data_IF_089337097682
#
_entry.id   IF_089337097682
#
_cell.length_a   1.000
_cell.length_b   1.000
_cell.length_c   1.000
_cell.angle_alpha   90.00
_cell.angle_beta   90.00
_cell.angle_gamma   90.00
#
_symmetry.space_group_name_H-M   'P 1'
#
loop_
_entity.id
_entity.type
_entity.pdbx_description
1 polymer ?
#
# COMPACT_ATOMS: atom_id res chain seq x y z
N UNK A 1 5.61 6.84 -11.20
CA UNK A 1 5.23 8.08 -9.97
C UNK A 1 3.41 7.58 -9.81
N UNK A 2 3.41 7.21 -8.89
CA UNK A 2 2.32 6.64 -7.98
C UNK A 2 1.79 7.80 -7.43
N UNK A 3 0.15 7.97 -7.29
CA UNK A 3 -0.55 9.27 -6.82
C UNK A 3 -1.46 7.95 -5.52
N UNK A 4 -2.13 8.81 -4.60
CA UNK A 4 -3.12 8.57 -4.07
C UNK A 4 -4.19 8.85 -3.99
N UNK A 5 -5.82 8.03 -4.01
CA UNK A 5 -6.69 8.74 -4.07
C UNK A 5 -7.86 8.36 -3.06
N UNK A 6 -6.58 7.89 -1.62
CA UNK A 6 -7.33 7.51 -0.55
C UNK A 6 -8.13 8.81 0.44
N UNK A 7 -9.04 8.85 0.78
CA UNK A 7 -10.29 9.37 1.20
C UNK A 7 -9.80 10.65 2.35
N UNK A 8 -8.42 10.67 2.94
CA UNK A 8 -7.90 12.05 3.48
C UNK A 8 -7.69 13.18 2.17
N UNK A 9 -7.65 12.29 1.08
CA UNK A 9 -7.55 13.73 0.18
C UNK A 9 -8.61 14.04 -0.42
N UNK A 10 -9.66 13.80 -0.31
CA UNK A 10 -11.14 13.70 -0.91
C UNK A 10 -11.99 13.00 0.15
N UNK A 11 -12.53 12.85 1.03
CA UNK A 11 -13.42 12.23 1.76
C UNK A 11 -15.61 11.91 1.38
N UNK A 12 -15.49 12.54 0.06
CA UNK A 12 -16.41 12.43 -0.57
C UNK A 12 -16.42 11.31 -1.66
N UNK A 13 -16.93 10.11 -1.50
CA UNK A 13 -17.04 8.71 -2.40
C UNK A 13 -17.09 9.43 -3.73
N UNK A 14 -18.45 9.83 -4.08
CA UNK A 14 -19.03 10.70 -4.93
C UNK A 14 -17.75 11.70 -5.91
N UNK A 15 -17.50 12.75 -4.70
CA UNK A 15 -16.53 13.77 -5.26
C UNK A 15 -14.78 13.11 -5.68
N UNK A 16 -14.55 11.92 -4.94
CA UNK A 16 -13.00 11.34 -5.07
C UNK A 16 -13.28 10.69 -6.70
N UNK A 17 -14.24 10.08 -7.02
CA UNK A 17 -14.97 9.58 -8.02
C UNK A 17 -14.46 10.72 -9.67
N UNK A 18 -15.30 12.04 -9.11
CA UNK A 18 -15.57 12.64 -10.08
C UNK A 18 -13.77 13.21 -9.92
N UNK A 19 -13.44 13.77 -9.01
CA UNK A 19 -11.69 14.03 -9.22
C UNK A 19 -11.20 13.29 -10.22
N UNK A 20 -11.34 11.47 -10.39
CA UNK A 20 -10.40 10.64 -10.74
C UNK A 20 -10.68 10.93 -12.10
N UNK A 21 -12.20 10.56 -12.20
CA UNK A 21 -12.80 11.25 -14.19
C UNK A 21 -11.71 12.34 -14.87
N UNK A 22 -11.90 13.49 -13.76
CA UNK A 22 -11.10 14.85 -14.45
C UNK A 22 -9.74 14.93 -14.80
N UNK A 23 -8.76 13.40 -14.47
CA UNK A 23 -7.85 12.97 -15.02
C UNK A 23 -7.40 12.75 -16.49
N UNK A 24 -8.87 12.40 -17.49
CA UNK A 24 -8.94 12.38 -18.53
C UNK A 24 -8.24 13.77 -19.39
N UNK A 25 -8.31 14.86 -18.58
CA UNK A 25 -8.14 15.60 -19.09
C UNK A 25 -6.47 16.56 -18.85
N UNK A 26 -6.13 15.30 -18.19
CA UNK A 26 -4.32 15.83 -17.72
C UNK A 26 -3.67 15.37 -18.91
N UNK A 27 -2.34 16.23 -19.73
CA UNK A 27 -1.41 16.11 -20.10
C UNK A 27 -0.78 15.29 -20.34
N UNK A 28 -0.64 14.37 -18.88
CA UNK A 28 0.31 12.95 -18.42
C UNK A 28 -0.52 12.62 -17.50
N UNK A 29 -0.82 10.93 -17.54
CA UNK A 29 -1.39 10.38 -16.39
C UNK A 29 -0.12 9.73 -15.35
N UNK A 30 -0.47 9.70 -14.37
CA UNK A 30 0.14 8.87 -13.03
C UNK A 30 0.41 7.15 -13.68
N UNK A 31 1.71 6.52 -13.45
CA UNK A 31 1.78 5.17 -14.12
C UNK A 31 1.12 4.36 -13.24
N UNK A 32 0.56 4.88 -11.75
CA UNK A 32 -0.49 4.01 -10.89
C UNK A 32 -1.02 4.55 -10.00
N UNK A 33 -2.21 4.32 -9.02
CA UNK A 33 -2.53 5.12 -8.52
C UNK A 33 -2.74 3.77 -7.11
N UNK A 34 -2.74 4.27 -6.02
CA UNK A 34 -3.36 3.36 -4.80
C UNK A 34 -4.85 3.75 -4.40
N UNK A 35 -5.82 2.20 -4.58
CA UNK A 35 -6.81 2.45 -3.84
C UNK A 35 -7.26 1.38 -3.07
N UNK A 36 -7.44 2.31 -1.77
CA UNK A 36 -7.81 1.32 -0.58
C UNK A 36 -9.25 0.77 -0.66
N UNK A 37 -9.46 -0.44 -0.58
CA UNK A 37 -10.21 -1.61 -1.16
C UNK A 37 -11.57 -1.54 0.27
N UNK A 38 -11.47 -1.02 1.32
CA UNK A 38 -12.61 -1.03 2.23
C UNK A 38 -12.91 0.34 2.20
N UNK A 39 -12.29 1.50 1.84
CA UNK A 39 -13.26 2.42 0.80
C UNK A 39 -14.40 2.32 0.34
N UNK A 40 -15.53 3.49 0.44
CA UNK A 40 -16.96 3.04 -0.28
C UNK A 40 -16.29 3.94 -1.56
N UNK A 41 -16.64 3.10 -2.73
CA UNK A 41 -16.27 3.52 -3.98
C UNK A 41 -15.29 2.99 -4.65
N UNK A 42 -14.34 2.37 -3.76
CA UNK A 42 -13.27 1.67 -3.95
C UNK A 42 -13.46 1.21 -6.06
N UNK A 43 -14.16 0.24 -6.38
CA UNK A 43 -14.12 -0.53 -7.58
C UNK A 43 -14.97 0.24 -8.54
N UNK A 44 -15.44 1.41 -8.73
CA UNK A 44 -15.70 2.21 -9.60
C UNK A 44 -14.49 3.12 -9.67
N UNK A 45 -13.73 3.69 -9.04
CA UNK A 45 -12.33 4.29 -8.54
C UNK A 45 -11.30 3.61 -9.14
N UNK A 46 -11.62 1.87 -9.19
CA UNK A 46 -10.18 1.10 -9.76
C UNK A 46 -10.94 0.98 -11.32
N UNK A 47 -12.00 0.77 -11.80
CA UNK A 47 -12.54 0.77 -13.04
C UNK A 47 -12.34 2.35 -13.65
N UNK A 48 -12.88 3.14 -13.48
CA UNK A 48 -12.16 4.48 -14.43
C UNK A 48 -10.92 5.00 -14.60
N UNK A 49 -9.92 4.42 -12.94
CA UNK A 49 -8.26 4.76 -13.35
C UNK A 49 -7.75 3.34 -14.92
N UNK A 50 -8.51 2.17 -14.20
CA UNK A 50 -7.97 0.94 -15.29
C UNK A 50 -8.67 1.38 -16.34
N UNK A 51 -9.86 2.07 -17.19
CA UNK A 51 -10.27 2.68 -18.27
C UNK A 51 -9.08 3.75 -18.87
N UNK A 52 -8.59 4.57 -17.90
CA UNK A 52 -7.71 5.48 -18.21
C UNK A 52 -6.37 5.50 -18.69
N UNK A 53 -6.02 3.34 -18.79
CA UNK A 53 -4.78 3.01 -18.11
C UNK A 53 -3.71 3.49 -17.69
N UNK A 54 -4.00 3.97 -16.00
CA UNK A 54 -3.58 3.89 -15.39
C UNK A 54 -3.45 2.65 -14.23
N UNK A 55 -2.21 2.08 -13.81
CA UNK A 55 -2.27 0.72 -13.30
C UNK A 55 -3.00 1.32 -11.96
N UNK A 56 -3.78 0.22 -11.06
CA UNK A 56 -4.22 0.59 -10.02
C UNK A 56 -3.12 -0.90 -8.60
N UNK A 57 -2.78 0.02 -7.78
CA UNK A 57 -2.48 -0.89 -6.23
C UNK A 57 -3.15 -0.69 -5.32
N UNK A 58 -4.31 -2.30 -4.69
CA UNK A 58 -5.29 -2.72 -4.17
C UNK A 58 -4.79 -2.19 -2.79
N UNK A 59 -5.18 -1.37 -2.15
CA UNK A 59 -4.69 -0.97 -0.86
C UNK A 59 -5.81 -1.87 0.09
N UNK A 60 -4.45 -2.51 1.10
CA UNK A 60 -5.16 -3.31 1.91
C UNK A 60 -4.63 -3.17 2.89
N UNK A 61 -5.59 -2.81 4.21
CA UNK A 61 -5.58 -2.01 5.05
C UNK A 61 -5.85 -3.48 6.07
N UNK A 62 -4.55 -3.68 7.23
CA UNK A 62 -4.94 -4.67 7.98
C UNK A 62 -5.95 -3.73 9.55
N UNK A 63 -6.67 -4.93 9.68
CA UNK A 63 -7.68 -4.43 10.60
C UNK A 63 -9.30 -3.67 9.83
N UNK A 64 -9.38 -3.82 8.95
CA UNK A 64 -10.37 -3.75 7.52
C UNK A 64 -10.55 -4.84 6.57
N UNK A 65 -11.97 -4.76 6.61
CA UNK A 65 -12.68 -5.97 5.34
C UNK A 65 -12.35 -5.75 3.84
N UNK A 66 -11.09 -4.80 3.78
CA UNK A 66 -10.56 -4.95 2.20
C UNK A 66 -9.75 -5.75 1.58
N UNK A 67 -9.40 -6.83 2.28
CA UNK A 67 -9.26 -8.11 2.01
C UNK A 67 -10.11 -9.23 1.25
N UNK A 68 -11.81 -9.19 2.35
CA UNK A 68 -12.52 -9.95 1.90
C UNK A 68 -13.62 -9.32 0.77
N UNK A 69 -13.39 -7.80 0.57
CA UNK A 69 -13.86 -7.26 -0.79
C UNK A 69 -13.04 -7.85 -1.84
N UNK A 70 -11.92 -7.56 -1.52
CA UNK A 70 -10.65 -7.73 -2.56
C UNK A 70 -10.83 -9.46 -3.75
N UNK A 71 -10.83 -10.15 -2.34
CA UNK A 71 -11.13 -11.69 -2.63
C UNK A 71 -12.54 -11.90 -3.91
N UNK A 72 -13.05 -11.14 -3.81
CA UNK A 72 -14.72 -11.55 -4.60
C UNK A 72 -14.63 -10.38 -5.46
N UNK A 73 -13.51 -9.22 -5.60
CA UNK A 73 -13.44 -8.31 -6.83
C UNK A 73 -13.35 -9.03 -7.98
N UNK A 74 -14.36 -9.02 -9.34
CA UNK A 74 -13.65 -8.68 -10.62
C UNK A 74 -12.99 -8.14 -11.29
N UNK A 75 -12.24 -6.96 -10.20
CA UNK A 75 -11.30 -6.43 -10.54
C UNK A 75 -9.90 -7.33 -10.41
N UNK A 76 -10.17 -7.69 -9.45
CA UNK A 76 -9.06 -8.00 -8.77
C UNK A 76 -7.77 -8.41 -10.00
N UNK A 77 -7.99 -9.48 -10.60
CA UNK A 77 -7.16 -9.95 -11.63
C UNK A 77 -6.08 -8.87 -12.60
N UNK A 78 -6.88 -7.52 -12.76
CA UNK A 78 -6.45 -6.76 -13.38
C UNK A 78 -5.24 -5.58 -12.46
N UNK A 79 -5.60 -5.61 -11.44
CA UNK A 79 -5.00 -4.58 -10.70
C UNK A 79 -3.03 -4.96 -11.18
N UNK A 80 -2.58 -3.44 -10.88
CA UNK A 80 -1.31 -3.99 -10.70
C UNK A 80 -0.62 -4.81 -9.85
N UNK A 81 -0.79 -4.44 -8.41
CA UNK A 81 -0.27 -5.50 -7.19
C UNK A 81 -1.42 -5.38 -6.10
N UNK A 82 -1.09 -5.91 -5.06
CA UNK A 82 -2.17 -5.44 -3.91
C UNK A 82 -1.07 -4.97 -2.73
N UNK A 83 -1.17 -3.18 -2.32
CA UNK A 83 -0.52 -2.64 -1.15
C UNK A 83 -1.10 -3.15 -0.17
N UNK A 84 -0.27 -3.86 0.77
CA UNK A 84 -0.87 -4.52 1.99
C UNK A 84 -0.50 -3.86 2.55
N UNK A 85 -0.98 -2.81 3.97
CA UNK A 85 -0.59 -1.71 4.85
C UNK A 85 -0.77 -2.37 6.19
N UNK A 86 -0.01 -2.05 6.93
CA UNK A 86 0.08 -2.48 8.36
C UNK A 86 -0.33 -1.40 9.21
N UNK A 87 -1.22 -1.10 9.36
CA UNK A 87 -1.56 0.16 10.51
C UNK A 87 -1.66 -0.14 12.01
N UNK A 88 -0.93 -1.48 12.39
CA UNK A 88 -0.44 -1.39 13.82
C UNK A 88 0.66 -0.58 13.54
N UNK A 89 0.78 0.16 14.63
CA UNK A 89 2.31 1.37 14.89
C UNK A 89 2.73 0.66 16.04
N UNK A 90 2.62 -0.23 17.58
CA UNK A 90 3.19 -1.17 17.88
C UNK A 90 4.17 -1.82 17.19
N UNK A 91 5.38 -2.12 17.51
CA UNK A 91 6.68 -3.04 16.63
C UNK A 91 6.54 -4.02 17.46
N UNK A 92 5.78 -4.30 18.95
CA UNK A 92 5.57 -5.70 19.00
C UNK A 92 4.34 -6.77 18.27
N UNK A 93 3.46 -5.88 18.50
CA UNK A 93 2.09 -6.10 16.95
C UNK A 93 1.91 -6.14 16.07
N UNK A 94 2.81 -5.39 15.06
CA UNK A 94 2.75 -5.19 14.07
C UNK A 94 3.17 -6.42 12.96
N UNK A 95 4.29 -7.52 13.43
CA UNK A 95 4.69 -8.72 12.55
C UNK A 95 3.57 -9.55 13.05
N UNK A 96 2.64 -9.72 14.02
CA UNK A 96 1.52 -10.55 14.07
C UNK A 96 0.44 -9.86 13.13
N UNK A 97 0.17 -8.69 13.35
CA UNK A 97 -0.70 -7.64 12.00
C UNK A 97 -0.18 -8.26 10.91
N UNK A 98 1.00 -8.01 10.11
CA UNK A 98 1.24 -8.51 8.89
C UNK A 98 0.81 -9.62 8.92
N UNK A 99 0.91 -10.67 9.81
CA UNK A 99 0.82 -11.96 8.87
C UNK A 99 -0.56 -12.22 8.74
N UNK A 100 -1.78 -11.74 10.04
CA UNK A 100 -2.43 -11.64 9.70
C UNK A 100 -3.03 -11.42 8.34
N UNK A 101 -2.83 -10.18 7.76
CA UNK A 101 -3.09 -9.18 6.92
C UNK A 101 -3.15 -9.95 5.81
N UNK A 102 -1.43 -10.73 5.84
CA UNK A 102 -0.97 -11.49 4.08
C UNK A 102 -1.59 -12.92 4.33
N UNK A 103 -2.27 -13.59 5.40
CA UNK A 103 -3.56 -14.43 5.45
C UNK A 103 -4.84 -14.27 4.60
N UNK A 104 -5.29 -13.19 5.15
CA UNK A 104 -6.29 -12.88 5.12
C UNK A 104 -6.00 -11.80 2.94
N UNK A 105 -5.31 -11.63 2.81
CA UNK A 105 -4.89 -11.46 1.52
C UNK A 105 -5.28 -12.94 0.72
N UNK A 106 -4.17 -13.74 1.07
CA UNK A 106 -4.16 -15.67 0.57
C UNK A 106 -3.61 -15.25 -1.01
N UNK A 107 -4.27 -15.65 -1.98
CA UNK A 107 -3.83 -15.64 -3.40
C UNK A 107 -3.76 -14.59 -3.69
N UNK A 108 -4.26 -13.67 -3.43
CA UNK A 108 -4.20 -12.07 -3.88
C UNK A 108 -4.43 -12.09 -5.76
N UNK A 109 -5.13 -12.74 -5.98
CA UNK A 109 -5.42 -13.09 -7.56
C UNK A 109 -3.99 -13.20 -8.38
N UNK A 110 -3.41 -13.74 -7.47
CA UNK A 110 -1.99 -14.15 -8.23
C UNK A 110 -1.13 -12.99 -8.25
N UNK A 111 -1.82 -11.65 -7.96
CA UNK A 111 -0.98 -10.34 -8.36
C UNK A 111 0.21 -10.24 -7.13
N UNK A 112 1.38 -9.75 -7.49
CA UNK A 112 2.10 -9.34 -6.31
C UNK A 112 1.51 -8.53 -4.99
N UNK A 113 2.87 -8.68 -4.44
CA UNK A 113 2.33 -8.20 -2.93
C UNK A 113 3.36 -7.28 -2.72
N UNK A 114 2.83 -5.83 -2.48
CA UNK A 114 3.97 -4.93 -1.21
C UNK A 114 3.78 -4.57 -0.39
N UNK A 115 4.10 -4.93 0.94
CA UNK A 115 4.42 -4.93 2.28
C UNK A 115 4.63 -3.46 2.59
N UNK A 116 3.61 -3.32 3.31
CA UNK A 116 4.55 -2.07 4.16
C UNK A 116 4.14 -1.78 6.08
N UNK A 117 4.96 -1.14 6.78
CA UNK A 117 3.65 -0.81 7.87
C UNK A 117 3.74 0.56 8.16
N UNK A 118 3.39 1.51 9.01
CA UNK A 118 3.60 2.58 9.64
C UNK A 118 3.82 2.73 10.96
N UNK A 119 4.45 4.41 11.52
CA UNK A 119 4.88 4.53 13.28
C UNK A 119 5.98 3.55 12.74
N UNK A 120 6.19 3.34 14.34
CA UNK A 120 6.99 2.00 15.14
C UNK A 120 6.73 0.63 14.44
N UNK A 121 5.71 0.41 13.47
CA UNK A 121 5.71 -1.35 13.01
C UNK A 121 6.35 -1.13 11.57
N UNK A 122 6.95 0.18 11.07
CA UNK A 122 7.67 0.40 9.73
C UNK A 122 8.92 -0.27 9.92
N UNK A 123 9.67 -0.79 10.52
CA UNK A 123 11.21 -1.53 10.13
C UNK A 123 10.77 -2.49 10.48
N UNK A 124 9.86 -3.03 11.66
CA UNK A 124 10.00 -5.03 12.29
C UNK A 124 9.24 -5.58 10.63
N UNK A 125 8.48 -4.50 9.69
CA UNK A 125 7.62 -5.09 8.79
C UNK A 125 8.55 -5.10 7.50
N UNK A 126 9.12 -3.97 7.17
CA UNK A 126 10.51 -4.11 6.40
C UNK A 126 11.43 -5.60 6.31
N UNK A 127 11.72 -5.79 7.79
CA UNK A 127 12.72 -6.41 7.93
C UNK A 127 11.52 -8.21 7.97
N UNK A 128 10.81 -8.06 7.96
CA UNK A 128 9.75 -8.68 7.66
C UNK A 128 9.06 -9.28 6.41
N UNK A 129 8.94 -8.46 5.66
CA UNK A 129 9.24 -8.35 4.18
C UNK A 129 10.17 -9.62 3.53
N UNK A 130 11.35 -8.99 3.61
CA UNK A 130 12.89 -9.93 3.47
C UNK A 130 12.83 -10.83 3.92
N UNK A 131 12.38 -11.13 4.92
CA UNK A 131 11.94 -12.75 5.27
C UNK A 131 11.14 -13.72 4.60
N UNK A 132 10.12 -13.02 4.13
CA UNK A 132 8.97 -13.77 3.58
C UNK A 132 9.31 -13.69 1.29
N UNK A 133 10.27 -12.74 1.61
CA UNK A 133 11.10 -12.45 0.12
C UNK A 133 9.84 -11.64 -0.72
N UNK A 134 9.19 -10.75 -0.36
CA UNK A 134 8.28 -9.74 -0.95
C UNK A 134 8.52 -8.97 -0.75
N UNK A 135 7.77 -7.98 -2.12
CA UNK A 135 8.23 -6.44 -2.02
C UNK A 135 8.38 -5.45 -0.75
N UNK A 136 8.79 -4.40 -0.29
CA UNK A 136 8.28 -3.66 0.84
C UNK A 136 8.76 -1.95 0.17
N UNK A 137 8.23 -1.40 0.78
CA UNK A 137 7.71 0.16 1.13
C UNK A 137 8.49 0.62 2.01
N UNK A 138 9.26 1.93 2.00
CA UNK A 138 9.45 2.57 3.01
C UNK A 138 9.50 4.10 2.73
N UNK A 139 9.56 5.03 3.56
CA UNK A 139 9.48 6.61 3.44
C UNK A 139 9.01 7.49 4.26
N UNK A 140 9.54 8.71 3.72
CA UNK A 140 8.50 9.47 5.10
C UNK A 140 7.31 9.76 5.42
N UNK A 141 6.18 8.99 4.68
CA UNK A 141 4.93 8.74 4.95
C UNK A 141 4.99 7.75 5.85
N UNK A 142 5.57 6.99 5.91
CA UNK A 142 5.40 5.26 6.68
C UNK A 142 6.10 5.71 7.79
N UNK A 143 7.35 6.14 7.92
CA UNK A 143 8.14 6.76 9.19
C UNK A 143 9.07 8.16 9.32
N UNK A 144 9.06 8.41 10.26
CA UNK A 144 10.21 9.59 10.69
C UNK A 144 11.14 9.10 10.66
N UNK A 145 11.40 7.87 11.28
CA UNK A 145 12.94 7.86 12.24
C UNK A 145 13.80 6.90 11.43
N UNK A 146 14.81 6.76 11.56
CA UNK A 146 15.79 5.98 11.10
C UNK A 146 15.84 4.50 12.27
N UNK A 147 16.38 3.33 12.01
CA UNK A 147 15.91 2.15 12.77
C UNK A 147 16.87 2.33 13.97
N UNK A 148 17.69 3.54 14.11
CA UNK A 148 18.36 3.65 15.67
C UNK A 148 17.78 4.66 16.19
N UNK A 149 16.66 5.36 15.67
CA UNK A 149 15.47 6.21 15.99
C UNK A 149 16.24 7.87 15.88
N UNK A 150 17.14 7.84 14.97
CA UNK A 150 17.16 9.40 14.72
C UNK A 150 16.31 9.73 13.90
N UNK A 151 16.15 10.89 13.50
CA UNK A 151 15.54 11.74 12.59
C UNK A 151 16.03 11.50 11.24
N UNK A 152 15.14 10.71 9.88
CA UNK A 152 15.26 11.02 8.62
C UNK A 152 15.67 12.17 8.23
N UNK A 153 17.02 12.63 7.70
CA UNK A 153 17.00 13.80 7.10
C UNK A 153 16.46 13.73 5.54
N UNK A 154 16.20 12.50 4.82
CA UNK A 154 15.10 12.69 3.74
C UNK A 154 15.05 11.49 3.49
N UNK A 155 14.16 11.11 2.39
CA UNK A 155 13.44 9.75 1.95
C UNK A 155 15.06 8.95 1.04
N UNK A 156 15.84 9.38 0.78
CA UNK A 156 17.08 8.39 0.57
C UNK A 156 17.82 7.95 1.36
N UNK A 157 17.46 8.53 2.43
CA UNK A 157 18.15 7.54 3.95
C UNK A 157 17.25 6.76 4.54
N UNK A 158 15.95 6.92 4.34
CA UNK A 158 15.09 5.41 4.46
C UNK A 158 14.91 4.78 3.90
N UNK A 159 15.42 4.56 2.44
CA UNK A 159 15.65 4.05 1.42
C UNK A 159 16.39 3.19 1.78
N UNK A 160 17.82 3.60 1.58
CA UNK A 160 19.47 3.23 1.97
C UNK A 160 19.12 2.32 3.33
N UNK A 161 18.31 2.64 4.40
CA UNK A 161 18.15 1.97 5.71
C UNK A 161 17.45 0.87 5.48
N UNK A 162 15.85 1.27 4.72
CA UNK A 162 15.25 0.25 3.88
C UNK A 162 16.21 -1.28 3.93
N UNK A 163 16.82 -0.53 2.69
CA UNK A 163 17.59 -2.12 2.12
C UNK A 163 18.20 -2.88 2.63
N UNK A 164 19.08 -2.04 3.84
CA UNK A 164 19.78 -2.75 4.40
C UNK A 164 19.31 -3.83 6.03
N UNK A 165 18.05 -3.13 6.41
CA UNK A 165 16.89 -4.16 6.94
C UNK A 165 16.32 -5.32 6.43
N UNK A 166 15.63 -4.89 4.35
CA UNK A 166 15.28 -6.05 4.00
C UNK A 166 16.30 -7.01 3.95
N UNK A 167 17.31 -6.93 3.63
CA UNK A 167 18.66 -8.02 3.52
C UNK A 167 18.67 -8.50 4.90
N UNK A 168 18.87 -7.80 5.77
CA UNK A 168 19.41 -8.51 7.15
C UNK A 168 17.94 -9.61 7.29
N UNK A 169 16.44 -9.09 6.80
CA UNK A 169 15.20 -10.13 6.68
C UNK A 169 15.46 -11.38 6.57
N UNK A 170 16.53 -11.04 5.08
CA UNK A 170 16.22 -12.09 4.36
C UNK A 170 17.87 -13.45 4.61
N UNK A 171 18.12 -13.41 5.36
CA UNK A 171 19.52 -13.74 6.50
C UNK A 171 19.15 -14.70 7.09
#
# INVERSE_FOLDING_TARGET
MGVTTGAWAEPDPAGRLERVRSWATLPVLPDHASVNWHEEGAEEIAAVLLELGVGVEAGIWSGTDGAERFAVSPLGPRVLRVLAEVTDVDAEGAVSSARALLSDIGAAHGRPVLLHGEGGGAWPVVRFAGRLGVDTRVGLEDVLVLPDGRWAGSNAALVSAGLAEYAQGAL
#
